data_IF_941061433307
#
_entry.id   IF_941061433307
#
_cell.length_a   1.000
_cell.length_b   1.000
_cell.length_c   1.000
_cell.angle_alpha   90.00
_cell.angle_beta   90.00
_cell.angle_gamma   90.00
#
_symmetry.space_group_name_H-M   'P 1'
#
loop_
_entity.id
_entity.type
_entity.pdbx_description
1 polymer ?
#
# COMPACT_ATOMS: atom_id res chain seq x y z
N UNK A 1 -2.43 -11.13 11.77
CA UNK A 1 -2.92 -10.62 9.76
C UNK A 1 -1.72 -9.89 9.36
N UNK A 2 -1.39 -9.91 8.30
CA UNK A 2 -0.14 -9.76 7.85
C UNK A 2 -0.16 -8.07 7.05
N UNK A 3 0.53 -6.96 7.36
CA UNK A 3 0.37 -6.19 6.29
C UNK A 3 1.32 -6.44 5.07
N UNK A 4 0.39 -5.68 4.01
CA UNK A 4 1.30 -6.05 3.07
C UNK A 4 1.86 -4.71 1.97
N UNK A 5 3.28 -4.67 1.70
CA UNK A 5 3.68 -3.40 1.09
C UNK A 5 4.21 -3.81 -0.39
N UNK A 6 3.43 -3.36 -1.37
CA UNK A 6 3.44 -3.68 -2.60
C UNK A 6 4.01 -2.65 -3.50
N UNK A 7 4.34 -3.16 -4.57
CA UNK A 7 4.82 -1.85 -6.00
C UNK A 7 5.03 -2.50 -7.12
N UNK A 8 3.49 -1.95 -7.84
CA UNK A 8 3.35 -2.75 -8.92
C UNK A 8 4.53 -2.30 -10.13
N UNK A 9 5.28 -3.27 -11.19
CA UNK A 9 5.74 -2.82 -12.34
C UNK A 9 4.83 -2.79 -13.68
N UNK A 10 5.06 -1.56 -14.22
CA UNK A 10 3.99 -0.81 -15.36
C UNK A 10 5.08 -1.61 -16.21
N UNK A 11 4.25 -2.88 -16.87
CA UNK A 11 4.69 -3.70 -18.01
C UNK A 11 3.17 -3.95 -18.76
N UNK A 12 2.61 -3.16 -19.60
CA UNK A 12 1.53 -3.75 -20.79
C UNK A 12 1.37 -4.83 -20.87
N UNK A 13 0.74 -5.91 -20.42
CA UNK A 13 0.41 -6.61 -20.89
C UNK A 13 0.52 -8.21 -19.53
N UNK A 14 -0.96 -8.31 -19.50
CA UNK A 14 -1.89 -9.61 -18.61
C UNK A 14 -1.28 -10.96 -18.89
N UNK A 15 -0.53 -11.64 -17.73
CA UNK A 15 -1.15 -12.82 -17.64
C UNK A 15 -2.04 -13.50 -16.51
N UNK A 16 -2.46 -14.29 -16.42
CA UNK A 16 -3.44 -14.46 -15.16
C UNK A 16 -2.72 -15.16 -14.39
N UNK A 17 -2.57 -14.83 -12.77
CA UNK A 17 -1.31 -15.18 -11.74
C UNK A 17 -2.04 -16.45 -11.50
N UNK A 18 -1.58 -17.59 -11.51
CA UNK A 18 -1.85 -18.71 -10.53
C UNK A 18 -0.95 -19.10 -9.26
N UNK A 19 -1.46 -18.99 -8.21
CA UNK A 19 -0.99 -18.76 -6.94
C UNK A 19 -0.62 -20.38 -6.90
N UNK A 20 1.03 -21.02 -6.79
CA UNK A 20 1.09 -22.24 -6.55
C UNK A 20 1.69 -21.81 -5.02
N UNK A 21 1.22 -21.97 -3.76
CA UNK A 21 1.29 -22.01 -2.36
C UNK A 21 2.60 -23.05 -2.12
N UNK A 22 3.56 -23.05 -1.95
CA UNK A 22 5.01 -23.25 -1.04
C UNK A 22 4.99 -22.87 0.10
N UNK A 23 4.75 -23.01 1.40
CA UNK A 23 4.47 -22.11 2.32
C UNK A 23 5.34 -23.02 3.20
N UNK A 24 6.73 -22.93 3.97
CA UNK A 24 7.70 -24.06 4.36
C UNK A 24 7.91 -23.36 5.74
N UNK A 25 7.04 -23.79 6.85
CA UNK A 25 7.27 -23.44 8.08
C UNK A 25 8.66 -23.83 8.95
N UNK A 26 9.30 -23.45 9.54
CA UNK A 26 10.50 -23.34 10.31
C UNK A 26 10.09 -22.91 11.64
N UNK A 27 9.50 -23.93 12.81
CA UNK A 27 9.91 -22.95 13.95
C UNK A 27 10.97 -23.10 14.96
N UNK A 28 11.23 -21.67 15.29
CA UNK A 28 12.04 -21.47 16.56
C UNK A 28 11.85 -20.99 17.41
N UNK A 29 11.97 -21.99 18.11
CA UNK A 29 11.52 -21.55 19.62
C UNK A 29 13.14 -20.48 19.91
N UNK A 30 12.76 -19.70 20.74
CA UNK A 30 13.43 -19.12 21.67
C UNK A 30 12.61 -18.04 22.64
N UNK A 31 12.96 -18.31 23.80
CA UNK A 31 12.46 -17.67 25.08
C UNK A 31 12.86 -16.51 25.50
N UNK A 32 11.64 -15.74 25.33
CA UNK A 32 12.28 -14.18 25.99
C UNK A 32 12.54 -14.10 27.40
N UNK A 33 13.63 -13.49 27.03
CA UNK A 33 14.58 -12.80 28.45
C UNK A 33 13.75 -11.34 28.82
N UNK A 34 13.47 -10.71 30.06
CA UNK A 34 13.07 -9.38 30.28
C UNK A 34 14.30 -8.43 29.34
N UNK A 35 14.45 -7.48 28.57
CA UNK A 35 15.45 -6.57 28.63
C UNK A 35 15.75 -7.09 26.79
N UNK A 36 15.06 -7.67 26.22
CA UNK A 36 15.58 -7.99 24.65
C UNK A 36 14.42 -7.14 23.61
N UNK A 37 15.86 -5.77 22.58
CA UNK A 37 15.47 -5.27 22.29
C UNK A 37 14.52 -6.21 20.88
N UNK A 38 13.37 -5.82 20.30
CA UNK A 38 12.68 -6.87 18.95
C UNK A 38 13.01 -6.07 17.99
N UNK A 39 14.36 -6.87 17.38
CA UNK A 39 14.53 -6.56 16.12
C UNK A 39 13.97 -7.08 15.40
N UNK A 40 13.24 -6.44 14.09
CA UNK A 40 12.23 -6.96 13.20
C UNK A 40 13.60 -7.85 12.17
N UNK A 41 12.90 -9.16 12.04
CA UNK A 41 13.78 -9.26 10.60
C UNK A 41 12.26 -9.46 9.66
N UNK A 42 12.36 -8.96 8.62
CA UNK A 42 11.24 -8.77 7.84
C UNK A 42 12.14 -9.97 6.28
N UNK A 43 11.77 -11.36 6.16
CA UNK A 43 12.49 -12.06 5.22
C UNK A 43 10.97 -13.14 4.87
N UNK A 44 10.94 -12.62 3.60
CA UNK A 44 9.86 -13.21 2.63
C UNK A 44 10.25 -12.63 1.23
N UNK A 45 11.08 -13.16 0.52
CA UNK A 45 11.74 -12.65 -0.96
C UNK A 45 10.84 -13.77 -1.48
N UNK A 46 9.77 -13.49 -2.56
CA UNK A 46 8.61 -13.98 -3.42
C UNK A 46 9.96 -13.28 -4.82
N UNK A 47 10.40 -14.13 -5.50
CA UNK A 47 11.00 -13.52 -6.73
C UNK A 47 10.04 -14.23 -8.11
N UNK A 48 9.46 -13.45 -8.45
CA UNK A 48 8.80 -14.36 -9.69
C UNK A 48 10.15 -14.08 -10.89
N UNK A 49 10.25 -15.36 -11.85
CA UNK A 49 11.08 -15.50 -12.32
C UNK A 49 10.55 -15.37 -13.84
N UNK A 50 11.10 -14.67 -14.45
CA UNK A 50 10.60 -14.20 -16.15
C UNK A 50 11.16 -15.27 -16.70
N UNK A 51 10.62 -15.25 -18.00
CA UNK A 51 11.11 -16.72 -18.77
C UNK A 51 12.37 -15.95 -19.53
N UNK A 52 13.06 -16.42 -19.67
CA UNK A 52 14.86 -15.87 -20.66
C UNK A 52 14.43 -16.17 -22.03
N UNK A 53 14.61 -14.89 -22.84
CA UNK A 53 14.53 -14.71 -24.15
C UNK A 53 16.33 -13.63 -23.94
N UNK A 54 16.76 -14.18 -24.94
CA UNK A 54 18.26 -13.91 -25.48
C UNK A 54 18.42 -12.60 -26.18
N UNK A 55 19.11 -11.73 -25.88
CA UNK A 55 19.95 -10.76 -26.93
C UNK A 55 20.61 -9.18 -25.74
N UNK A 56 21.40 -9.60 -25.86
CA UNK A 56 22.72 -8.57 -25.49
C UNK A 56 22.58 -6.80 -25.66
N UNK A 57 22.18 -6.56 -23.89
CA UNK A 57 22.77 -5.21 -24.14
C UNK A 57 22.95 -4.95 -22.47
N UNK A 58 24.04 -4.39 -21.98
CA UNK A 58 24.21 -4.51 -20.82
C UNK A 58 23.74 -3.13 -20.23
N UNK A 59 22.72 -2.96 -19.91
CA UNK A 59 21.82 -1.79 -19.15
C UNK A 59 21.78 -2.43 -17.58
N UNK A 60 22.44 -1.53 -16.69
CA UNK A 60 22.64 -2.01 -15.06
C UNK A 60 20.63 -2.40 -14.61
N UNK A 61 20.36 -3.27 -14.88
CA UNK A 61 19.05 -3.86 -14.40
C UNK A 61 18.65 -4.54 -13.21
N UNK A 62 19.80 -3.65 -11.86
CA UNK A 62 19.12 -4.28 -10.55
C UNK A 62 17.74 -3.46 -10.03
N UNK A 63 16.77 -4.12 -9.56
CA UNK A 63 15.80 -3.35 -9.10
C UNK A 63 16.24 -2.07 -8.60
N UNK A 64 15.14 -1.02 -8.99
CA UNK A 64 15.54 0.20 -8.51
C UNK A 64 14.45 0.56 -7.22
N UNK A 65 15.31 1.06 -5.79
CA UNK A 65 14.86 1.28 -5.17
C UNK A 65 13.87 2.18 -4.65
N UNK A 66 12.72 1.74 -3.93
CA UNK A 66 11.74 2.19 -4.38
C UNK A 66 11.46 3.35 -2.90
N UNK A 67 11.73 2.65 -1.91
CA UNK A 67 11.01 3.10 -0.43
C UNK A 67 12.53 2.29 0.34
N UNK A 68 12.96 3.24 0.90
CA UNK A 68 14.15 3.24 2.19
C UNK A 68 14.29 3.65 3.17
N UNK A 69 13.77 2.93 4.38
CA UNK A 69 13.61 3.13 5.79
C UNK A 69 14.79 2.32 6.45
N UNK A 70 15.30 3.59 7.27
CA UNK A 70 16.74 3.02 7.99
C UNK A 70 16.80 3.64 9.52
N UNK A 71 16.95 2.70 10.30
CA UNK A 71 16.75 3.19 11.99
C UNK A 71 15.53 3.98 12.61
N UNK A 72 14.53 4.14 11.53
CA UNK A 72 12.76 4.89 12.00
C UNK A 72 12.75 4.44 13.71
N UNK A 73 12.92 5.67 14.14
CA UNK A 73 12.21 6.15 15.73
C UNK A 73 10.64 6.16 15.39
N UNK A 74 9.58 6.10 16.28
CA UNK A 74 8.72 6.80 16.45
C UNK A 74 7.82 6.89 17.46
N UNK A 75 7.11 7.83 18.35
CA UNK A 75 6.26 8.06 19.04
C UNK A 75 4.85 8.29 19.22
N UNK A 76 3.98 7.64 20.05
CA UNK A 76 2.34 8.41 20.00
C UNK A 76 2.69 10.03 20.76
N UNK A 77 2.09 11.08 19.62
CA UNK A 77 2.17 12.30 20.18
C UNK A 77 1.50 12.71 21.61
N UNK A 78 0.42 12.29 21.99
CA UNK A 78 -0.10 12.17 23.27
C UNK A 78 0.93 11.47 24.17
N UNK A 79 0.99 10.58 24.62
CA UNK A 79 1.62 9.79 25.38
C UNK A 79 3.18 9.98 25.37
N UNK A 80 3.25 10.85 24.68
CA UNK A 80 5.19 10.22 24.53
C UNK A 80 5.61 8.73 24.38
N UNK A 81 4.73 8.14 24.25
CA UNK A 81 5.39 6.38 24.26
C UNK A 81 5.78 6.02 22.75
N UNK A 82 7.26 5.12 23.14
CA UNK A 82 7.75 5.02 21.83
C UNK A 82 7.64 3.74 21.58
N UNK A 83 7.04 3.71 19.62
CA UNK A 83 6.52 2.33 19.31
C UNK A 83 7.25 1.79 18.11
N UNK A 84 8.02 2.72 17.15
CA UNK A 84 8.65 2.36 16.59
C UNK A 84 10.12 2.55 17.08
N UNK A 85 11.13 1.05 17.34
CA UNK A 85 12.52 1.28 17.55
C UNK A 85 13.34 0.68 16.65
N UNK A 86 14.01 1.61 16.08
CA UNK A 86 14.94 1.40 14.97
C UNK A 86 14.62 0.05 13.81
N UNK A 87 13.13 0.48 12.65
CA UNK A 87 13.04 -0.03 12.17
C UNK A 87 13.48 0.24 10.64
N UNK A 88 13.76 -0.79 10.03
CA UNK A 88 14.90 -0.85 8.77
C UNK A 88 14.36 -2.11 8.02
N UNK A 89 14.01 -1.57 6.61
CA UNK A 89 12.82 -2.28 5.24
C UNK A 89 13.41 -0.87 4.22
N UNK A 90 13.74 -1.93 3.18
CA UNK A 90 14.03 -1.81 2.17
C UNK A 90 13.29 -1.86 1.04
N UNK A 91 12.40 -1.98 0.25
CA UNK A 91 11.53 -2.28 -1.06
C UNK A 91 12.17 -1.57 -2.34
N UNK A 92 11.95 -2.52 -3.05
CA UNK A 92 12.74 -2.32 -4.45
C UNK A 92 11.13 -2.50 -5.54
N UNK A 93 11.46 -2.38 -6.56
CA UNK A 93 10.40 -2.02 -7.65
C UNK A 93 10.36 -3.38 -7.99
N UNK A 94 8.34 -3.75 -8.26
CA UNK A 94 8.14 -5.06 -8.33
C UNK A 94 8.57 -5.97 -6.89
N UNK A 95 9.05 -5.94 -5.44
CA UNK A 95 8.71 -6.86 -4.65
C UNK A 95 7.22 -6.54 -3.79
N UNK A 96 7.34 -7.64 -3.33
CA UNK A 96 6.11 -7.47 -2.47
C UNK A 96 6.87 -8.40 -1.01
N UNK A 97 6.70 -7.54 -0.16
CA UNK A 97 7.17 -7.12 1.10
C UNK A 97 5.80 -7.51 2.09
N UNK A 98 5.58 -8.96 3.51
CA UNK A 98 4.85 -9.37 4.20
C UNK A 98 5.23 -8.62 4.90
N UNK A 99 5.29 -7.75 6.12
CA UNK A 99 5.01 -7.21 7.42
C UNK A 99 4.70 -8.15 8.40
N UNK A 100 5.02 -9.14 9.32
CA UNK A 100 4.48 -9.86 10.24
C UNK A 100 5.13 -9.43 11.62
N UNK A 101 3.76 -10.00 12.13
CA UNK A 101 4.57 -9.58 13.86
C UNK A 101 3.40 -9.78 14.94
N UNK A 102 3.35 -10.19 15.86
CA UNK A 102 2.00 -9.95 16.78
C UNK A 102 1.06 -8.79 17.11
N UNK A 103 0.17 -8.48 17.33
CA UNK A 103 -0.56 -7.90 17.52
C UNK A 103 0.16 -6.77 18.57
N UNK A 104 -0.48 -5.53 18.13
CA UNK A 104 0.78 -4.19 19.75
C UNK A 104 1.87 -4.45 18.82
N UNK A 105 2.58 -4.68 17.91
CA UNK A 105 4.08 -4.86 17.70
C UNK A 105 4.40 -3.33 16.57
N UNK A 106 3.67 -3.11 16.64
CA UNK A 106 3.89 -1.51 15.81
C UNK A 106 3.55 -1.89 14.14
N UNK A 107 3.08 -2.55 13.86
CA UNK A 107 2.55 -3.05 12.08
C UNK A 107 1.45 -1.89 11.92
N UNK A 108 0.90 -1.48 12.47
CA UNK A 108 -0.02 -0.79 11.49
C UNK A 108 0.31 1.01 11.72
N UNK A 109 1.33 0.91 13.17
CA UNK A 109 1.81 2.35 13.38
C UNK A 109 2.77 2.76 12.44
N UNK A 110 3.41 1.52 11.99
CA UNK A 110 4.39 1.75 11.23
C UNK A 110 4.09 2.36 9.42
N UNK A 111 2.95 1.69 9.25
CA UNK A 111 1.78 2.07 7.82
C UNK A 111 1.51 3.51 8.07
N UNK A 112 1.08 3.89 9.13
CA UNK A 112 0.59 5.43 9.60
C UNK A 112 1.55 6.47 9.55
N UNK A 113 2.71 6.24 10.09
CA UNK A 113 4.00 6.64 10.48
C UNK A 113 4.40 6.81 8.93
N UNK A 114 4.58 5.70 8.16
CA UNK A 114 4.77 6.02 5.94
C UNK A 114 4.10 7.63 6.02
N UNK A 115 3.03 7.48 5.71
CA UNK A 115 1.52 8.22 5.39
C UNK A 115 1.48 9.41 5.96
N UNK A 116 2.29 9.69 6.95
CA UNK A 116 2.19 11.36 7.52
C UNK A 116 1.05 11.51 8.68
N UNK A 117 0.68 10.55 9.17
CA UNK A 117 -0.21 10.41 10.17
C UNK A 117 -0.01 11.28 11.54
N UNK A 118 -1.06 12.51 11.91
CA UNK A 118 -0.82 13.24 12.84
C UNK A 118 -0.40 12.65 14.19
N UNK A 119 -0.97 11.82 14.32
CA UNK A 119 -0.78 10.86 15.80
C UNK A 119 0.22 10.64 16.22
N UNK A 120 1.45 10.71 15.42
CA UNK A 120 2.99 9.88 15.59
C UNK A 120 3.48 10.71 15.27
N UNK A 121 5.05 11.22 15.96
CA UNK A 121 5.87 12.21 15.78
C UNK A 121 7.14 10.74 15.78
N UNK A 122 8.23 11.33 14.65
CA UNK A 122 8.94 10.64 14.24
C UNK A 122 10.22 11.53 15.08
N UNK A 123 11.37 10.46 15.57
CA UNK A 123 12.30 10.71 16.57
C UNK A 123 13.20 10.55 16.22
N UNK A 124 13.58 9.84 15.12
CA UNK A 124 15.01 9.50 14.37
C UNK A 124 14.59 8.73 13.56
N UNK A 125 16.42 8.40 12.45
CA UNK A 125 15.89 7.41 11.71
C UNK A 125 15.51 8.53 10.27
N UNK A 126 15.93 7.81 8.87
CA UNK A 126 15.68 7.90 7.84
C UNK A 126 14.11 7.45 6.76
N UNK A 127 13.75 8.10 6.07
CA UNK A 127 13.00 7.44 5.12
C UNK A 127 12.59 8.13 3.73
N UNK A 128 13.37 7.19 2.74
CA UNK A 128 13.76 8.39 1.43
C UNK A 128 12.38 7.08 0.35
N UNK A 129 11.84 7.66 -0.33
CA UNK A 129 10.79 7.41 -1.83
C UNK A 129 11.29 7.97 -2.48
N UNK A 130 11.46 7.05 -3.22
CA UNK A 130 12.20 7.29 -5.14
C UNK A 130 13.30 8.44 -5.20
N UNK A 131 13.87 8.24 -3.89
CA UNK A 131 15.24 8.85 -3.65
C UNK A 131 15.02 10.11 -2.89
N UNK A 132 13.42 10.65 -2.64
CA UNK A 132 13.27 12.11 -2.13
C UNK A 132 13.22 11.60 -0.69
N UNK A 133 13.53 12.38 0.48
CA UNK A 133 12.96 12.51 1.61
C UNK A 133 11.53 12.51 2.10
N UNK A 134 11.06 11.14 2.85
CA UNK A 134 9.51 11.00 2.48
C UNK A 134 9.20 11.88 3.85
N UNK A 135 10.15 11.91 4.75
CA UNK A 135 10.02 12.96 6.46
C UNK A 135 9.66 14.21 5.87
N UNK A 136 10.33 14.69 5.25
CA UNK A 136 9.70 16.59 4.68
C UNK A 136 8.61 16.59 4.30
N UNK A 137 7.82 15.61 3.21
CA UNK A 137 6.78 15.96 2.77
C UNK A 137 5.32 15.96 3.30
N UNK A 138 4.53 16.55 3.04
CA UNK A 138 3.46 16.72 3.65
C UNK A 138 2.39 15.36 3.38
N UNK A 139 1.32 14.80 4.00
CA UNK A 139 0.69 13.82 3.79
C UNK A 139 -0.06 13.62 2.20
N UNK A 140 -0.51 14.62 1.57
CA UNK A 140 -1.20 14.89 -0.23
C UNK A 140 0.34 14.81 -0.83
N UNK A 141 1.56 15.52 -0.62
CA UNK A 141 1.93 15.69 -1.25
C UNK A 141 2.56 13.62 -1.64
N UNK A 142 2.98 13.05 -0.10
CA UNK A 142 3.54 11.89 -0.37
C UNK A 142 2.34 10.83 -1.12
N UNK A 143 1.31 10.56 -0.55
CA UNK A 143 0.05 11.00 -1.77
C UNK A 143 0.18 10.48 -3.39
N UNK A 144 0.75 12.37 -3.80
CA UNK A 144 0.76 12.64 -5.47
C UNK A 144 2.16 12.18 -5.94
N UNK A 145 3.10 11.73 -4.49
CA UNK A 145 4.39 10.92 -5.11
C UNK A 145 3.96 9.87 -5.53
N UNK A 146 2.83 8.91 -5.42
CA UNK A 146 2.62 7.75 -5.50
C UNK A 146 2.54 6.76 -4.22
N UNK A 147 2.28 7.29 -3.21
CA UNK A 147 2.06 6.17 -1.92
C UNK A 147 0.46 6.40 -1.94
N UNK A 148 0.22 4.79 -1.20
CA UNK A 148 -0.95 5.03 -0.85
C UNK A 148 -1.25 3.77 -0.29
N UNK A 149 -2.15 4.06 0.90
CA UNK A 149 -2.35 3.37 2.09
C UNK A 149 -3.62 3.12 2.22
N UNK A 150 -4.20 1.36 2.02
CA UNK A 150 -5.59 1.03 2.67
C UNK A 150 -5.06 1.06 4.02
N UNK A 151 -6.60 1.28 4.55
CA UNK A 151 -6.93 1.44 6.05
C UNK A 151 -7.76 -0.03 6.28
N UNK A 152 -7.41 0.07 7.69
CA UNK A 152 -8.21 -1.36 8.47
C UNK A 152 -9.51 -1.26 8.66
N UNK A 153 -9.87 0.12 8.76
CA UNK A 153 -10.96 0.79 8.46
C UNK A 153 -11.59 1.77 8.02
N UNK A 154 -12.04 1.16 6.60
CA UNK A 154 -11.94 2.60 5.76
C UNK A 154 -13.42 3.32 6.37
N UNK A 155 -12.66 5.04 6.45
CA UNK A 155 -13.66 6.05 6.75
C UNK A 155 -15.12 6.13 5.76
N UNK A 156 -15.87 6.71 6.27
CA UNK A 156 -17.25 6.63 5.35
C UNK A 156 -17.31 8.27 5.15
N UNK A 157 -17.88 8.76 4.36
CA UNK A 157 -17.44 10.16 3.94
C UNK A 157 -18.93 10.51 3.34
N UNK A 158 -19.58 11.20 4.36
CA UNK A 158 -21.17 11.18 3.58
C UNK A 158 -21.26 12.56 2.70
N UNK A 159 -21.81 12.22 1.62
CA UNK A 159 -22.65 13.48 1.20
C UNK A 159 -21.27 13.74 -0.22
N UNK A 160 -20.08 12.95 -0.31
CA UNK A 160 -19.44 12.97 -1.75
C UNK A 160 -20.04 11.68 -2.15
N UNK A 161 -19.75 12.04 -3.66
CA UNK A 161 -20.20 10.44 -4.51
C UNK A 161 -18.74 9.68 -4.45
N UNK A 162 -18.88 8.21 -4.93
CA UNK A 162 -17.15 7.44 -5.19
C UNK A 162 -16.63 8.29 -6.29
N UNK A 163 -17.83 8.71 -7.41
CA UNK A 163 -17.47 8.83 -8.64
C UNK A 163 -16.54 10.39 -8.62
N UNK A 164 -17.10 11.30 -7.81
CA UNK A 164 -16.54 13.29 -7.34
C UNK A 164 -15.25 13.04 -6.86
N UNK A 165 -14.91 11.67 -5.66
CA UNK A 165 -14.18 11.57 -5.02
C UNK A 165 -13.04 11.12 -5.84
N UNK A 166 -13.21 9.91 -6.56
CA UNK A 166 -12.10 9.40 -7.26
C UNK A 166 -11.80 10.40 -8.43
N UNK A 167 -12.32 11.31 -8.93
CA UNK A 167 -12.68 12.22 -10.39
C UNK A 167 -11.42 13.41 -10.01
N UNK A 168 -11.39 13.94 -8.59
CA UNK A 168 -11.15 14.72 -7.97
C UNK A 168 -9.64 14.24 -7.41
N UNK A 169 -8.95 13.34 -6.84
CA UNK A 169 -7.63 12.18 -6.66
C UNK A 169 -6.82 12.60 -7.73
N UNK A 170 -7.77 12.12 -8.74
CA UNK A 170 -7.38 11.22 -9.96
C UNK A 170 -6.88 12.68 -10.73
N UNK A 171 -7.61 13.84 -11.05
CA UNK A 171 -7.18 14.74 -11.25
C UNK A 171 -5.98 16.08 -10.62
N UNK A 172 -6.18 15.33 -9.46
CA UNK A 172 -4.76 15.91 -8.42
C UNK A 172 -3.50 15.55 -9.10
N UNK A 173 -3.10 14.21 -9.51
CA UNK A 173 -2.14 13.73 -9.68
C UNK A 173 -2.17 13.84 -11.13
N UNK A 174 -3.11 14.50 -12.24
CA UNK A 174 -2.96 15.02 -13.37
C UNK A 174 -2.17 16.13 -13.88
N UNK A 175 -2.78 17.26 -12.61
CA UNK A 175 -2.28 18.61 -12.20
C UNK A 175 -1.18 18.58 -11.71
N UNK A 176 -0.23 17.66 -11.20
CA UNK A 176 0.81 17.72 -10.60
C UNK A 176 2.11 17.24 -11.86
N UNK A 177 1.44 16.28 -12.92
CA UNK A 177 1.98 15.76 -13.95
C UNK A 177 2.12 16.65 -15.12
N UNK A 178 1.33 17.87 -15.09
CA UNK A 178 0.78 19.03 -15.60
C UNK A 178 0.36 18.54 -16.72
N UNK A 179 -0.32 17.35 -16.63
CA UNK A 179 -1.71 16.77 -17.60
C UNK A 179 -3.20 17.76 -17.43
N UNK A 180 -4.01 17.82 -18.73
CA UNK A 180 -5.10 18.41 -18.32
C UNK A 180 -6.04 17.28 -17.30
N UNK A 181 -6.88 18.22 -16.93
CA UNK A 181 -7.91 17.76 -16.05
C UNK A 181 -8.85 16.76 -16.71
N UNK A 182 -9.58 15.41 -16.69
CA UNK A 182 -10.33 14.62 -17.25
C UNK A 182 -11.87 15.15 -16.76
N UNK A 183 -12.93 15.34 -17.74
CA UNK A 183 -14.14 15.79 -17.88
C UNK A 183 -14.72 14.60 -17.14
N UNK A 184 -16.07 14.90 -16.23
CA UNK A 184 -16.52 13.88 -16.11
C UNK A 184 -16.87 12.50 -17.04
N UNK A 185 -17.57 12.73 -18.00
CA UNK A 185 -17.91 11.86 -19.16
C UNK A 185 -16.70 10.84 -19.19
N UNK A 186 -15.48 11.76 -19.84
CA UNK A 186 -14.09 11.16 -19.89
C UNK A 186 -13.13 9.82 -18.69
N UNK A 187 -13.81 10.81 -17.50
CA UNK A 187 -13.49 10.25 -16.30
C UNK A 187 -14.06 8.68 -16.65
N UNK A 188 -15.36 8.87 -16.52
CA UNK A 188 -16.42 7.41 -17.02
C UNK A 188 -15.42 6.51 -17.49
N UNK A 189 -15.20 6.87 -18.75
CA UNK A 189 -14.70 5.72 -19.57
C UNK A 189 -13.35 5.36 -19.12
N UNK A 190 -13.00 6.02 -18.02
CA UNK A 190 -11.68 5.87 -17.46
C UNK A 190 -11.66 4.68 -16.03
N UNK A 191 -12.82 4.65 -15.75
CA UNK A 191 -13.02 4.36 -14.58
C UNK A 191 -13.97 2.65 -14.72
N UNK A 192 -14.40 2.86 -16.02
CA UNK A 192 -15.24 1.61 -16.18
C UNK A 192 -14.30 0.39 -15.91
N UNK A 193 -13.74 0.16 -16.86
CA UNK A 193 -12.50 -0.96 -16.70
C UNK A 193 -12.34 -1.43 -15.42
N UNK A 194 -11.93 -0.79 -14.49
CA UNK A 194 -11.18 -0.60 -13.55
C UNK A 194 -12.48 -1.18 -12.41
N UNK A 195 -13.77 -0.98 -12.69
CA UNK A 195 -15.27 -1.73 -12.10
C UNK A 195 -15.04 -3.04 -12.21
N UNK A 196 -14.88 -2.77 -13.44
CA UNK A 196 -14.61 -4.57 -13.94
C UNK A 196 -13.55 -5.57 -13.30
N UNK A 197 -12.49 -4.81 -13.58
CA UNK A 197 -11.78 -5.84 -12.66
C UNK A 197 -11.57 -5.89 -10.98
N UNK A 198 -12.65 -4.53 -10.19
CA UNK A 198 -12.63 -5.21 -9.28
C UNK A 198 -14.34 -5.52 -8.64
N UNK A 199 -15.25 -6.41 -9.37
CA UNK A 199 -16.05 -6.78 -9.81
C UNK A 199 -17.64 -5.62 -9.18
N UNK A 200 -17.68 -4.84 -9.25
CA UNK A 200 -18.16 -3.70 -8.70
C UNK A 200 -19.00 -2.99 -9.38
N UNK A 201 -20.36 -2.64 -9.15
CA UNK A 201 -21.47 -2.79 -10.34
C UNK A 201 -21.24 -1.22 -10.25
N UNK A 202 -21.78 -0.50 -11.75
CA UNK A 202 -21.62 1.04 -11.95
C UNK A 202 -22.23 2.00 -10.64
N UNK A 203 -23.68 1.28 -9.73
CA UNK A 203 -23.86 1.91 -8.92
C UNK A 203 -23.63 2.16 -7.82
N UNK A 204 -22.65 1.61 -7.16
CA UNK A 204 -21.62 1.87 -5.99
C UNK A 204 -21.05 3.26 -6.54
N UNK A 205 -20.88 3.80 -7.88
CA UNK A 205 -20.39 5.05 -8.03
C UNK A 205 -21.02 6.13 -7.56
N UNK A 206 -22.13 6.04 -7.51
CA UNK A 206 -23.38 7.13 -7.25
C UNK A 206 -23.49 7.58 -5.83
N UNK A 207 -22.90 6.33 -5.24
CA UNK A 207 -23.47 5.96 -3.80
C UNK A 207 -21.86 6.76 -3.08
N UNK A 208 -22.56 7.50 -1.78
CA UNK A 208 -21.35 8.50 -0.79
C UNK A 208 -20.25 7.20 -0.44
N UNK A 209 -19.30 7.72 -0.27
CA UNK A 209 -17.63 6.62 -0.14
C UNK A 209 -17.83 5.98 0.83
N UNK A 210 -18.27 4.54 1.05
CA UNK A 210 -17.72 3.84 2.06
C UNK A 210 -19.54 4.18 2.81
N UNK A 211 -20.50 4.85 3.06
CA UNK A 211 -21.45 5.12 3.35
C UNK A 211 -22.69 3.89 2.84
N UNK A 212 -22.37 2.77 4.05
CA UNK A 212 -23.81 1.72 4.03
C UNK A 212 -23.08 1.04 3.52
N UNK A 213 -21.70 0.87 2.77
CA UNK A 213 -21.38 -0.36 2.32
C UNK A 213 -21.03 -1.38 3.36
N UNK A 214 -21.09 -2.70 2.30
CA UNK A 214 -20.72 -3.92 3.71
C UNK A 214 -18.81 -3.81 3.50
N UNK A 215 -18.38 -5.07 4.46
CA UNK A 215 -17.25 -5.10 5.02
C UNK A 215 -16.34 -5.42 3.41
N UNK A 216 -16.55 -5.97 2.89
CA UNK A 216 -16.35 -7.05 1.53
C UNK A 216 -16.56 -5.58 0.13
N UNK A 217 -17.34 -5.24 0.52
CA UNK A 217 -17.81 -3.54 -0.93
C UNK A 217 -16.71 -2.58 -0.18
N UNK A 218 -16.66 -2.18 0.89
CA UNK A 218 -15.07 -1.28 1.57
C UNK A 218 -14.12 -1.92 0.86
N UNK A 219 -13.86 -2.89 1.13
CA UNK A 219 -12.52 -3.31 0.64
C UNK A 219 -12.83 -3.70 -0.68
N UNK A 220 -12.97 -3.70 -1.65
CA UNK A 220 -13.16 -3.79 -3.21
C UNK A 220 -13.32 -1.82 -3.48
N UNK A 221 -13.70 -1.39 -2.81
CA UNK A 221 -13.70 0.00 -3.15
C UNK A 221 -12.22 1.04 -2.95
N UNK A 222 -11.56 0.41 -1.90
CA UNK A 222 -10.28 0.49 -1.50
C UNK A 222 -9.29 -0.11 -2.70
N UNK A 223 -9.34 -1.34 -3.27
CA UNK A 223 -8.78 -1.90 -4.46
C UNK A 223 -9.04 -1.10 -5.78
N UNK A 224 -10.89 -0.30 -5.69
CA UNK A 224 -10.86 0.07 -6.83
C UNK A 224 -9.87 1.80 -6.93
N UNK A 225 -10.15 2.29 -5.62
CA UNK A 225 -8.86 3.60 -5.16
C UNK A 225 -7.88 3.55 -5.68
N UNK A 226 -7.00 2.08 -5.25
CA UNK A 226 -5.82 1.61 -5.57
C UNK A 226 -5.50 1.54 -7.26
N UNK A 227 -6.40 1.24 -8.18
CA UNK A 227 -6.52 0.64 -9.57
C UNK A 227 -6.78 1.61 -10.04
N UNK A 228 -7.62 3.09 -9.49
CA UNK A 228 -7.33 4.14 -10.35
C UNK A 228 -6.70 4.96 -10.41
N UNK A 229 -6.20 5.11 -8.47
CA UNK A 229 -4.82 6.38 -8.95
C UNK A 229 -3.10 5.50 -9.06
N UNK A 230 -3.55 3.97 -9.52
CA UNK A 230 -2.13 3.67 -9.95
C UNK A 230 -0.94 3.60 -9.44
N UNK A 231 -0.72 3.75 -7.83
CA UNK A 231 -0.08 4.27 -7.25
C UNK A 231 1.38 3.31 -7.19
N UNK A 232 2.21 3.98 -7.03
CA UNK A 232 3.76 3.16 -7.08
C UNK A 232 4.61 2.44 -6.02
N UNK A 233 3.29 2.39 -4.64
CA UNK A 233 3.97 2.13 -3.46
C UNK A 233 2.54 2.10 -2.65
N UNK A 234 1.85 0.41 -2.32
CA UNK A 234 0.80 0.16 -2.05
C UNK A 234 1.30 -0.03 -0.65
N UNK A 235 0.13 0.36 0.34
CA UNK A 235 0.74 -0.22 1.85
C UNK A 235 -0.98 -1.19 2.34
N UNK A 236 -0.98 -2.22 2.78
CA UNK A 236 -2.17 -2.80 3.06
C UNK A 236 -2.12 -2.98 4.43
N UNK A 237 -2.69 -2.37 5.41
CA UNK A 237 -2.94 -3.11 6.38
C UNK A 237 -4.42 -3.83 6.65
N UNK A 238 -4.26 -5.19 6.85
CA UNK A 238 -5.25 -6.12 7.18
C UNK A 238 -6.16 -5.90 6.17
N UNK A 239 -5.87 -6.04 4.64
CA UNK A 239 -7.03 -5.82 3.91
C UNK A 239 -8.03 -7.40 3.72
N UNK A 240 -7.39 -8.64 4.12
CA UNK A 240 -8.18 -9.84 4.54
C UNK A 240 -9.07 -9.66 5.63
N UNK A 241 -9.18 -8.88 6.53
CA UNK A 241 -9.93 -8.73 7.98
C UNK A 241 -11.34 -8.48 7.31
N UNK A 242 -12.52 -9.62 8.14
CA UNK A 242 -13.53 -8.96 7.35
C UNK A 242 -13.96 -9.83 6.19
N UNK A 243 -13.21 -10.72 5.35
CA UNK A 243 -13.34 -11.03 4.16
C UNK A 243 -13.77 -12.49 4.47
N UNK A 244 -15.05 -13.01 3.97
CA UNK A 244 -15.19 -14.49 3.71
C UNK A 244 -14.54 -15.12 3.34
N UNK A 245 -14.51 -16.66 3.50
CA UNK A 245 -13.35 -17.35 2.42
C UNK A 245 -13.76 -17.28 1.06
N UNK A 246 -15.12 -16.96 0.52
CA UNK A 246 -15.72 -16.77 -1.21
C UNK A 246 -15.06 -15.76 -1.77
N UNK A 247 -14.88 -14.46 -0.80
CA UNK A 247 -14.47 -13.25 -1.31
C UNK A 247 -13.05 -13.34 -1.56
N UNK A 248 -12.13 -14.11 -0.51
CA UNK A 248 -10.84 -14.30 -0.89
C UNK A 248 -10.35 -14.84 -1.79
N UNK A 249 -11.21 -15.34 -2.36
CA UNK A 249 -11.08 -16.24 -3.89
C UNK A 249 -11.07 -15.84 -5.40
N UNK A 250 -12.10 -14.66 -5.08
CA UNK A 250 -12.42 -13.43 -6.36
C UNK A 250 -11.13 -12.88 -6.55
#
# INVERSE_FOLDING_TARGET
VPMAVFSPSCSSTSPLLSFKNNISFFPSHRRCFPGVRCTFTVKATVSVESPSSSATDRCDDSPKVLLEVRDLCAVIVESKQQILNGVNLTVRQGEVHAVMGKNGSGKSTFAKVLVGHPDYEITGGTVSFKGENLLEMEPEERSLAGLFMSFQSPVAIPGVSNIDFLNMAYNAQRRKLGLPELGPIEFYGYIAPKLELVNMKIDFLNRNVNEGFSGGERKRNEILQLAVLGADLAILDEIDSGLDVDALRD
#
